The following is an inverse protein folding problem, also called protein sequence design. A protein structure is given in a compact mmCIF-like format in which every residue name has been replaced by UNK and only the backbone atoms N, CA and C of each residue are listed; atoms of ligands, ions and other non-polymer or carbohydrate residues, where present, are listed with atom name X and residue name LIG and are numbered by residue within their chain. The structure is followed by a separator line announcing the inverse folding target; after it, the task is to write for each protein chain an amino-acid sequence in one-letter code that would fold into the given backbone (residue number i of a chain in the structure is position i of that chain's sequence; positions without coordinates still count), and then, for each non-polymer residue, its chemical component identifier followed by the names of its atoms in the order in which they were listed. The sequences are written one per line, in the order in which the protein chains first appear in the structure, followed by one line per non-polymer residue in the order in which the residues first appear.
data_IF_621314706800
#
_entry.id   IF_621314706800
#
_cell.length_a   1.000
_cell.length_b   1.000
_cell.length_c   1.000
_cell.angle_alpha   90.00
_cell.angle_beta   90.00
_cell.angle_gamma   90.00
#
_symmetry.space_group_name_H-M   'P 1'
#
loop_
_entity.id
_entity.type
_entity.pdbx_description
1 polymer ?
#
# COMPACT_ATOMS: atom_id res chain seq x y z
N UNK A 1 -30.08 47.77 -17.84
CA UNK A 1 -29.33 47.79 -16.49
C UNK A 1 -29.79 46.12 -16.28
N UNK A 2 -29.70 45.15 -16.29
CA UNK A 2 -30.28 44.24 -15.94
C UNK A 2 -29.04 42.95 -15.87
N UNK A 3 -28.41 42.72 -16.55
CA UNK A 3 -27.56 41.62 -17.03
C UNK A 3 -26.28 41.59 -15.81
N UNK A 4 -26.18 42.36 -14.79
CA UNK A 4 -25.24 42.41 -14.42
C UNK A 4 -25.38 41.49 -12.50
N UNK A 5 -27.11 41.16 -12.73
CA UNK A 5 -27.74 40.51 -11.96
C UNK A 5 -28.09 38.94 -11.96
N UNK A 6 -27.88 38.68 -12.87
CA UNK A 6 -28.39 37.61 -13.73
C UNK A 6 -27.09 36.39 -13.78
N UNK A 7 -25.65 36.86 -13.21
CA UNK A 7 -24.36 36.06 -12.92
C UNK A 7 -24.07 36.14 -11.78
N UNK A 8 -24.05 35.15 -10.99
CA UNK A 8 -23.90 35.01 -9.35
C UNK A 8 -22.29 34.79 -9.40
N UNK A 9 -21.52 36.25 -9.45
CA UNK A 9 -20.12 36.32 -9.13
C UNK A 9 -19.63 35.49 -7.72
N UNK A 10 -20.47 35.88 -6.40
CA UNK A 10 -20.17 34.92 -5.70
C UNK A 10 -20.43 33.24 -5.46
N UNK A 11 -20.87 32.77 -6.61
CA UNK A 11 -21.69 31.74 -6.35
C UNK A 11 -20.55 30.80 -6.58
N UNK A 12 -19.20 31.16 -7.52
CA UNK A 12 -18.14 30.29 -8.13
C UNK A 12 -16.86 30.45 -7.20
N UNK A 13 -17.25 31.54 -6.51
CA UNK A 13 -16.28 31.48 -5.23
C UNK A 13 -16.42 30.88 -4.11
N UNK A 14 -17.96 30.95 -3.40
CA UNK A 14 -17.90 30.13 -2.51
C UNK A 14 -17.78 28.46 -2.21
N UNK A 15 -18.19 27.95 -3.59
CA UNK A 15 -17.72 26.94 -4.29
C UNK A 15 -15.91 26.07 -3.84
N UNK A 16 -15.21 26.83 -4.61
CA UNK A 16 -14.02 27.28 -3.81
C UNK A 16 -13.35 26.92 -3.01
N UNK A 17 -14.23 27.88 -2.31
CA UNK A 17 -13.65 28.55 -0.53
C UNK A 17 -14.19 26.75 0.23
N UNK A 18 -14.70 26.38 -0.20
CA UNK A 18 -15.82 25.10 0.17
C UNK A 18 -14.74 23.88 -0.12
N UNK A 19 -14.12 23.69 -1.27
CA UNK A 19 -13.59 22.93 -1.60
C UNK A 19 -12.02 23.13 -1.14
N UNK A 20 -11.46 24.22 -1.07
CA UNK A 20 -10.26 24.23 -0.59
C UNK A 20 -9.95 23.99 1.03
N UNK A 21 -11.31 24.10 1.67
CA UNK A 21 -11.84 23.84 3.10
C UNK A 21 -11.56 22.33 3.21
N UNK A 22 -12.33 21.72 2.17
CA UNK A 22 -12.13 20.35 2.32
C UNK A 22 -11.21 19.90 2.49
N UNK A 23 -9.77 20.21 1.30
CA UNK A 23 -8.66 19.94 0.58
C UNK A 23 -7.94 20.06 2.15
N UNK A 24 -7.99 21.41 2.75
CA UNK A 24 -6.80 21.00 3.81
C UNK A 24 -7.31 20.44 4.63
N UNK A 25 -8.43 19.73 5.21
CA UNK A 25 -8.80 18.40 5.67
C UNK A 25 -8.37 17.25 5.85
N UNK A 26 -8.24 17.04 3.91
CA UNK A 26 -7.38 15.81 4.08
C UNK A 26 -6.60 15.68 3.49
N UNK A 27 -5.71 17.00 3.31
CA UNK A 27 -4.03 16.76 3.46
C UNK A 27 -3.82 16.28 4.52
N UNK A 28 -4.18 16.60 5.95
CA UNK A 28 -4.23 16.70 7.00
C UNK A 28 -3.95 14.63 7.84
N UNK A 29 -4.67 14.03 6.84
CA UNK A 29 -5.39 12.59 6.66
C UNK A 29 -4.55 12.39 5.56
N UNK A 30 -2.89 12.57 4.82
CA UNK A 30 -2.28 12.52 4.57
C UNK A 30 -2.74 12.07 2.59
N UNK A 31 -3.55 13.04 2.68
CA UNK A 31 -3.83 12.78 0.84
C UNK A 31 -3.51 14.08 0.63
N UNK A 32 -2.70 14.14 -1.00
CA UNK A 32 -1.96 14.93 -1.38
C UNK A 32 -2.98 14.48 -2.72
N UNK A 33 -3.67 16.38 -3.37
CA UNK A 33 -4.48 16.63 -4.23
C UNK A 33 -3.16 17.00 -4.98
N UNK A 34 -2.83 17.10 -6.45
CA UNK A 34 -2.42 17.72 -7.20
C UNK A 34 -2.99 19.26 -8.05
N UNK A 35 -4.19 18.66 -8.36
CA UNK A 35 -5.60 19.31 -9.37
C UNK A 35 -6.65 19.09 -7.81
N UNK A 36 -7.23 20.41 -7.84
CA UNK A 36 -8.54 20.74 -7.34
C UNK A 36 -9.95 20.07 -7.99
N UNK A 37 -9.62 19.73 -9.31
CA UNK A 37 -10.65 19.03 -10.08
C UNK A 37 -10.45 17.61 -9.81
N UNK A 38 -9.47 16.90 -9.05
CA UNK A 38 -9.26 15.57 -8.63
C UNK A 38 -10.29 14.77 -7.72
N UNK A 39 -10.58 16.02 -6.61
CA UNK A 39 -11.41 16.22 -5.54
C UNK A 39 -12.87 15.60 -5.93
N UNK A 40 -13.10 16.81 -6.67
CA UNK A 40 -14.63 17.16 -6.85
C UNK A 40 -14.79 15.71 -7.64
N UNK A 41 -13.78 15.29 -8.55
CA UNK A 41 -13.94 14.08 -9.62
C UNK A 41 -14.18 12.81 -8.36
N UNK A 42 -13.33 12.59 -7.30
CA UNK A 42 -13.54 11.51 -6.84
C UNK A 42 -14.66 11.61 -5.86
N UNK A 43 -15.66 12.97 -5.62
CA UNK A 43 -17.21 12.82 -5.02
C UNK A 43 -18.18 11.58 -5.95
N UNK A 44 -17.75 11.66 -6.84
CA UNK A 44 -18.71 11.19 -8.05
C UNK A 44 -17.95 9.73 -8.49
N UNK A 45 -17.01 9.36 -8.36
CA UNK A 45 -16.26 7.94 -8.30
C UNK A 45 -17.57 7.01 -7.75
N UNK A 46 -17.96 6.06 -8.65
CA UNK A 46 -19.02 5.18 -8.70
C UNK A 46 -17.98 3.19 -8.61
N UNK A 47 -17.07 3.20 -9.15
CA UNK A 47 -16.04 2.62 -8.95
C UNK A 47 -14.45 2.89 -9.20
N UNK A 48 -13.64 1.59 -8.14
CA UNK A 48 -12.69 2.20 -8.06
C UNK A 48 -11.50 0.72 -8.33
N UNK A 49 -10.52 1.31 -9.51
CA UNK A 49 -9.79 0.30 -9.86
C UNK A 49 -8.58 0.42 -9.10
N UNK A 50 -8.42 -0.72 -7.90
CA UNK A 50 -7.24 -0.56 -7.22
C UNK A 50 -6.54 -1.84 -7.69
N UNK A 51 -4.72 -1.42 -8.23
CA UNK A 51 -3.76 -2.52 -8.37
C UNK A 51 -3.94 -3.81 -7.51
N UNK A 52 -3.22 -4.67 -7.23
CA UNK A 52 -3.02 -5.52 -6.43
C UNK A 52 -1.87 -4.49 -5.40
N UNK A 53 -0.80 -5.02 -6.30
CA UNK A 53 0.64 -4.82 -5.68
C UNK A 53 1.11 -3.40 -4.94
N UNK A 54 1.37 -3.42 -3.75
CA UNK A 54 2.00 -2.18 -3.06
C UNK A 54 0.68 -1.28 -2.57
N UNK A 55 -0.70 -1.08 -3.31
CA UNK A 55 -1.42 -1.27 -2.98
C UNK A 55 -2.66 -1.77 -2.04
N UNK A 56 -2.99 -2.92 -2.87
CA UNK A 56 -3.90 -4.14 -1.68
C UNK A 56 -3.61 -4.52 -0.80
N UNK A 57 -1.65 -5.11 -1.76
CA UNK A 57 -0.58 -5.79 -0.70
C UNK A 57 0.49 -4.80 0.10
N UNK A 58 0.63 -5.05 1.45
CA UNK A 58 1.78 -4.66 1.58
C UNK A 58 2.81 -5.28 0.71
N UNK A 59 3.97 -3.95 0.36
CA UNK A 59 4.96 -4.50 -0.31
C UNK A 59 5.69 -5.60 0.22
N UNK A 60 5.18 -6.61 1.26
CA UNK A 60 6.03 -7.23 2.49
C UNK A 60 5.53 -8.40 2.35
N UNK A 61 6.23 -9.07 1.15
CA UNK A 61 6.21 -10.73 1.21
C UNK A 61 6.63 -11.59 2.19
N UNK A 62 5.92 -12.40 3.13
CA UNK A 62 5.69 -13.60 4.26
C UNK A 62 6.01 -14.66 3.91
N UNK A 63 6.84 -15.33 4.48
CA UNK A 63 5.99 -16.72 4.45
C UNK A 63 5.20 -17.20 5.10
N UNK A 64 4.20 -18.17 4.72
CA UNK A 64 2.85 -18.08 5.61
C UNK A 64 2.63 -19.83 6.04
N UNK A 65 3.37 -20.62 4.87
CA UNK A 65 3.27 -21.76 5.16
C UNK A 65 4.91 -22.35 4.40
N UNK A 66 5.09 -23.74 4.97
CA UNK A 66 6.25 -24.01 4.23
C UNK A 66 6.36 -25.83 4.30
N UNK A 67 6.74 -26.61 3.10
CA UNK A 67 6.52 -28.06 2.62
C UNK A 67 7.95 -28.13 2.84
N UNK A 68 8.29 -29.25 3.55
CA UNK A 68 10.02 -29.72 4.14
C UNK A 68 9.87 -31.04 4.14
N UNK A 69 10.78 -32.19 3.89
CA UNK A 69 10.68 -33.56 4.94
C UNK A 69 9.11 -33.94 4.52
N UNK A 70 8.25 -33.99 3.79
CA UNK A 70 7.07 -34.63 3.57
C UNK A 70 6.09 -33.91 5.17
N UNK A 71 6.52 -32.82 5.51
CA UNK A 71 5.48 -32.39 6.47
C UNK A 71 5.37 -30.83 6.28
N UNK A 72 3.75 -30.55 6.16
CA UNK A 72 3.59 -29.29 5.81
C UNK A 72 3.43 -28.23 7.43
N UNK A 73 3.81 -27.37 7.18
CA UNK A 73 3.79 -26.20 8.15
C UNK A 73 3.25 -24.99 8.51
N UNK A 74 2.21 -24.61 8.68
CA UNK A 74 1.03 -23.69 8.20
C UNK A 74 1.65 -22.42 9.74
N UNK A 75 0.91 -21.00 9.37
CA UNK A 75 1.33 -19.83 10.21
C UNK A 75 2.55 -20.21 10.39
N UNK A 76 3.70 -20.28 9.75
CA UNK A 76 5.30 -19.65 9.95
C UNK A 76 5.85 -18.83 9.45
N UNK A 77 4.58 -17.67 9.90
CA UNK A 77 4.70 -15.90 9.93
C UNK A 77 5.80 -15.27 10.62
N UNK A 78 5.86 -15.86 12.16
CA UNK A 78 6.28 -15.63 12.88
C UNK A 78 8.05 -16.78 13.09
N UNK A 79 8.94 -15.35 13.44
CA UNK A 79 10.29 -16.32 13.52
C UNK A 79 10.58 -17.42 14.27
N UNK A 80 9.85 -16.93 15.69
CA UNK A 80 9.85 -18.22 16.66
C UNK A 80 9.20 -19.74 15.84
N UNK A 81 8.04 -19.48 15.18
CA UNK A 81 7.70 -20.78 14.61
C UNK A 81 8.41 -21.40 13.34
N UNK A 82 9.29 -20.11 13.04
CA UNK A 82 10.25 -21.05 11.54
C UNK A 82 11.17 -21.61 12.35
N UNK A 83 11.56 -21.33 13.78
CA UNK A 83 12.74 -22.03 14.28
C UNK A 83 12.05 -23.55 14.75
N UNK A 84 10.69 -23.91 14.69
CA UNK A 84 10.44 -25.32 14.79
C UNK A 84 10.41 -25.73 13.82
N UNK A 85 11.25 -25.79 12.73
CA UNK A 85 11.03 -26.31 11.15
C UNK A 85 12.12 -27.36 11.05
N UNK A 86 11.78 -28.33 11.31
CA UNK A 86 13.03 -28.95 11.34
C UNK A 86 13.49 -29.49 9.74
N UNK A 87 14.63 -28.69 9.26
CA UNK A 87 15.41 -28.51 7.92
C UNK A 87 16.36 -29.79 7.81
N UNK A 88 16.34 -30.60 7.02
CA UNK A 88 17.56 -31.34 6.55
C UNK A 88 18.46 -30.98 6.23
N UNK A 89 20.00 -31.45 6.66
CA UNK A 89 21.54 -30.37 6.55
C UNK A 89 21.68 -31.08 4.87
N UNK A 90 21.22 -31.30 4.20
CA UNK A 90 21.06 -31.31 2.38
C UNK A 90 20.50 -30.00 1.92
N UNK A 91 19.17 -30.18 2.43
CA UNK A 91 18.39 -28.76 2.23
C UNK A 91 18.94 -27.30 2.40
N UNK A 92 19.39 -27.69 3.44
CA UNK A 92 19.84 -26.21 4.43
C UNK A 92 21.06 -25.52 3.56
N UNK A 93 22.22 -26.26 3.19
CA UNK A 93 22.92 -26.03 2.26
C UNK A 93 22.45 -25.46 0.94
N UNK A 94 21.28 -26.04 0.16
CA UNK A 94 20.78 -25.47 -1.27
C UNK A 94 20.15 -23.98 -0.75
N UNK A 95 19.41 -24.01 0.32
CA UNK A 95 19.01 -22.75 0.95
C UNK A 95 19.57 -21.64 0.97
N UNK A 96 20.72 -22.14 1.50
CA UNK A 96 21.96 -21.01 1.94
C UNK A 96 21.96 -20.75 0.47
N UNK A 97 22.95 -21.55 -0.27
CA UNK A 97 23.16 -20.98 -2.19
C UNK A 97 22.15 -20.28 -2.49
N UNK A 98 20.75 -20.81 -2.67
CA UNK A 98 19.96 -19.86 -3.43
C UNK A 98 19.61 -18.75 -2.57
N UNK A 99 19.82 -18.50 -1.35
CA UNK A 99 19.67 -17.38 -0.50
C UNK A 99 21.05 -16.08 -0.96
N UNK A 100 22.03 -16.86 -1.05
CA UNK A 100 23.16 -16.02 -1.56
C UNK A 100 23.27 -15.38 -3.04
N UNK A 101 22.47 -16.44 -3.58
CA UNK A 101 22.34 -15.73 -4.89
C UNK A 101 21.63 -14.73 -5.63
N UNK A 102 19.93 -15.11 -4.59
CA UNK A 102 19.20 -14.03 -4.63
C UNK A 102 18.72 -12.88 -3.73
N UNK A 103 20.03 -12.35 -2.95
CA UNK A 103 20.44 -11.71 -2.04
C UNK A 103 21.29 -10.48 -2.86
N UNK A 104 21.34 -8.96 -2.50
CA UNK A 104 21.69 -7.89 -2.78
C UNK A 104 22.32 -7.27 -1.68
N UNK A 105 23.32 -6.46 -2.21
CA UNK A 105 23.33 -5.73 -1.17
C UNK A 105 22.93 -4.42 -0.20
N UNK A 106 21.63 -4.34 -0.85
CA UNK A 106 20.61 -3.70 -0.42
C UNK A 106 19.44 -4.52 0.72
N UNK A 107 19.73 -6.16 0.14
CA UNK A 107 18.96 -6.69 1.25
C UNK A 107 19.14 -6.66 3.17
N UNK A 108 18.48 -5.69 3.37
CA UNK A 108 18.81 -5.69 4.92
C UNK A 108 17.76 -7.10 5.30
N UNK A 109 18.70 -7.61 6.07
CA UNK A 109 18.38 -8.94 6.99
C UNK A 109 18.01 -8.16 8.64
N UNK A 110 16.81 -8.29 8.84
CA UNK A 110 16.28 -7.99 9.78
C UNK A 110 16.71 -8.59 10.87
N UNK A 111 18.01 -9.15 11.47
CA UNK A 111 18.11 -9.91 12.55
C UNK A 111 17.68 -9.76 14.14
N UNK A 112 16.54 -9.57 14.39
CA UNK A 112 16.30 -9.69 15.83
C UNK A 112 17.00 -11.10 16.77
#
# INVERSE_FOLDING_TARGET
MFYVVAVPKSLASTAKLSLDFALRKMMKDHYVFRHLNACEKMGYATTICCDKRETLTTNRMTVVQAYVGEKHWKNVETPDRAKEIIIPDNIKEIICESVSVNSSYSSKLLVN
#
